data_IF_000351942040
#
_entry.id   IF_000351942040
#
_cell.length_a   1.000
_cell.length_b   1.000
_cell.length_c   1.000
_cell.angle_alpha   90.00
_cell.angle_beta   90.00
_cell.angle_gamma   90.00
#
_symmetry.space_group_name_H-M   'P 1'
#
loop_
_entity.id
_entity.type
_entity.pdbx_description
1 polymer ?
#
# COMPACT_ATOMS: atom_id res chain seq x y z
N UNK A 1 -14.03 -27.93 6.76
CA UNK A 1 -14.34 -26.68 6.27
C UNK A 1 -14.38 -25.65 7.39
N UNK A 2 -13.54 -24.52 7.83
CA UNK A 2 -13.38 -23.88 8.62
C UNK A 2 -12.37 -22.73 8.25
N UNK A 3 -11.60 -22.69 7.39
CA UNK A 3 -10.23 -22.58 7.67
C UNK A 3 -9.85 -21.53 6.39
N UNK A 4 -10.64 -21.38 5.23
CA UNK A 4 -10.76 -20.56 4.19
C UNK A 4 -11.37 -19.13 4.30
N UNK A 5 -12.57 -19.36 5.15
CA UNK A 5 -13.41 -18.35 5.39
C UNK A 5 -12.34 -17.15 6.59
N UNK A 6 -11.69 -17.78 7.30
CA UNK A 6 -11.12 -17.09 7.91
C UNK A 6 -9.58 -16.31 7.16
N UNK A 7 -8.94 -17.02 6.24
CA UNK A 7 -8.11 -16.86 5.65
C UNK A 7 -8.31 -15.58 4.93
N UNK A 8 -9.34 -15.46 4.43
CA UNK A 8 -10.08 -14.56 3.35
C UNK A 8 -10.34 -13.16 4.33
N UNK A 9 -10.88 -13.29 5.02
CA UNK A 9 -10.79 -12.17 5.88
C UNK A 9 -9.57 -11.79 6.57
N UNK A 10 -8.42 -12.43 6.62
CA UNK A 10 -7.47 -11.52 7.04
C UNK A 10 -6.46 -11.28 5.68
N UNK A 11 -6.86 -12.03 4.86
CA UNK A 11 -5.88 -10.96 3.56
C UNK A 11 -6.53 -9.80 3.41
N UNK A 12 -8.19 -9.62 3.60
CA UNK A 12 -8.67 -8.18 3.19
C UNK A 12 -8.47 -7.41 4.53
N UNK A 13 -7.87 -7.51 5.61
CA UNK A 13 -7.53 -7.02 6.48
C UNK A 13 -5.68 -6.51 6.31
N UNK A 14 -5.19 -7.61 5.82
CA UNK A 14 -4.23 -7.25 5.54
C UNK A 14 -3.75 -6.41 4.07
N UNK A 15 -4.31 -6.39 3.26
CA UNK A 15 -4.68 -5.34 1.92
C UNK A 15 -5.35 -4.37 2.20
N UNK A 16 -6.05 -4.19 3.41
CA UNK A 16 -6.63 -2.80 3.92
C UNK A 16 -5.30 -1.95 4.72
N UNK A 17 -4.57 -2.44 5.29
CA UNK A 17 -3.33 -2.10 6.27
C UNK A 17 -2.00 -1.66 5.37
N UNK A 18 -2.43 -2.32 4.33
CA UNK A 18 -1.16 -2.30 3.28
C UNK A 18 -1.36 -1.22 2.74
N UNK A 19 -2.45 -0.80 2.09
CA UNK A 19 -3.03 0.19 1.31
C UNK A 19 -3.15 1.79 2.19
N UNK A 20 -3.81 1.68 4.11
CA UNK A 20 -3.04 2.38 4.55
C UNK A 20 -1.80 3.20 4.59
N UNK A 21 -1.31 1.98 5.11
CA UNK A 21 0.63 2.82 5.06
C UNK A 21 1.12 3.10 4.14
N UNK A 22 0.44 2.69 2.44
CA UNK A 22 1.13 3.38 1.26
C UNK A 22 0.64 4.72 1.26
N UNK A 23 -0.63 4.80 1.39
CA UNK A 23 -1.45 6.29 1.48
C UNK A 23 -0.68 7.64 2.51
N UNK A 24 -0.48 6.78 3.73
CA UNK A 24 0.91 7.22 4.85
C UNK A 24 2.00 8.05 4.14
N UNK A 25 2.74 7.10 3.74
CA UNK A 25 3.99 7.32 2.84
C UNK A 25 4.08 8.21 1.91
N UNK A 26 3.03 8.08 1.55
CA UNK A 26 2.58 8.83 0.00
C UNK A 26 2.27 10.37 0.83
N UNK A 27 1.64 10.61 1.41
CA UNK A 27 1.30 11.81 2.31
C UNK A 27 2.32 12.35 2.92
N UNK A 28 3.38 11.83 3.57
CA UNK A 28 4.86 12.33 3.99
C UNK A 28 5.35 12.67 2.68
N UNK A 29 5.71 11.46 1.90
CA UNK A 29 6.31 12.54 0.78
C UNK A 29 6.21 14.35 0.00
N UNK A 30 4.57 13.58 0.00
CA UNK A 30 3.69 15.27 -0.26
C UNK A 30 3.98 16.05 0.32
N UNK A 31 3.66 15.99 1.99
CA UNK A 31 4.06 17.49 3.21
C UNK A 31 5.41 17.36 2.82
N UNK A 32 6.84 16.76 2.35
CA UNK A 32 7.59 17.06 2.42
C UNK A 32 8.40 17.68 1.06
N UNK A 33 7.48 17.75 0.53
CA UNK A 33 7.76 18.24 -0.85
C UNK A 33 8.84 17.58 -2.09
N UNK A 34 8.63 16.25 -1.42
CA UNK A 34 9.10 15.11 -2.59
C UNK A 34 8.17 14.41 -3.25
N UNK A 35 8.82 13.79 -4.48
CA UNK A 35 7.97 13.09 -4.86
C UNK A 35 7.99 11.53 -4.88
N UNK A 36 6.43 11.19 -4.53
CA UNK A 36 6.53 9.79 -4.08
C UNK A 36 6.65 8.72 -5.36
N UNK A 37 7.53 8.21 -5.07
CA UNK A 37 8.50 7.29 -5.43
C UNK A 37 7.78 5.88 -5.14
N UNK A 38 7.80 4.69 -6.40
CA UNK A 38 7.52 3.45 -5.97
C UNK A 38 8.53 2.90 -4.81
N UNK A 39 9.84 3.31 -5.21
CA UNK A 39 10.89 2.75 -4.07
C UNK A 39 10.81 3.40 -2.53
N UNK A 40 11.24 4.87 -2.57
CA UNK A 40 10.60 5.27 -1.22
C UNK A 40 9.59 5.09 -0.34
N UNK A 41 8.36 5.13 -1.27
CA UNK A 41 6.81 4.43 -0.88
C UNK A 41 7.68 3.09 -0.16
N UNK A 42 7.81 1.90 -0.96
CA UNK A 42 7.94 0.51 -0.66
C UNK A 42 9.02 1.04 0.52
N UNK A 43 10.19 1.45 1.18
CA UNK A 43 11.02 1.67 2.16
C UNK A 43 10.41 2.40 2.97
N UNK A 44 9.31 3.42 3.21
CA UNK A 44 8.61 3.79 4.13
C UNK A 44 7.19 3.26 4.97
N UNK A 45 7.09 2.41 3.81
CA UNK A 45 5.74 1.67 3.89
C UNK A 45 6.12 -0.14 4.44
N UNK A 46 7.45 0.14 4.79
CA UNK A 46 8.03 -1.81 4.74
C UNK A 46 7.77 -2.55 4.13
N UNK A 47 7.14 -2.59 2.56
CA UNK A 47 6.41 -3.27 1.63
C UNK A 47 7.57 -3.58 0.52
N UNK A 48 7.40 -4.97 -0.07
CA UNK A 48 7.88 -5.23 -1.36
C UNK A 48 7.77 -4.22 -2.45
N UNK A 49 8.34 -3.45 -2.75
CA UNK A 49 8.55 -3.06 -4.40
C UNK A 49 7.63 -3.41 -5.32
N UNK A 50 7.22 -4.10 -5.83
CA UNK A 50 6.29 -4.73 -6.56
C UNK A 50 5.04 -4.91 -5.92
N UNK A 51 4.44 -4.68 -4.77
CA UNK A 51 2.98 -4.18 -4.10
C UNK A 51 2.92 -2.87 -4.09
N UNK A 52 4.14 -1.73 -3.73
CA UNK A 52 3.78 -0.39 -3.77
C UNK A 52 3.75 -0.04 -5.24
N UNK A 53 4.54 -0.71 -6.49
CA UNK A 53 3.98 -0.29 -7.64
C UNK A 53 2.95 -0.42 -7.76
N UNK A 54 2.41 -1.89 -7.47
CA UNK A 54 0.74 -2.16 -8.10
C UNK A 54 -0.26 -1.20 -7.34
N UNK A 55 0.02 -0.62 -5.90
CA UNK A 55 -1.29 0.67 -5.24
C UNK A 55 -0.81 1.81 -5.66
N UNK A 56 0.31 1.92 -6.23
CA UNK A 56 0.70 3.35 -6.64
C UNK A 56 -0.01 3.62 -8.37
N UNK A 57 -0.19 2.43 -8.95
CA UNK A 57 -0.90 2.58 -10.06
C UNK A 57 -2.43 2.68 -9.80
N UNK A 58 -3.10 1.81 -9.00
CA UNK A 58 -4.41 2.12 -8.64
C UNK A 58 -4.94 3.28 -8.17
N UNK A 59 -3.99 4.14 -7.22
CA UNK A 59 -4.40 5.31 -6.79
C UNK A 59 -4.11 6.16 -7.77
N UNK A 60 -3.02 6.66 -8.65
CA UNK A 60 -3.30 6.94 -10.47
C UNK A 60 -4.15 7.38 -11.05
N UNK A 61 -4.56 5.47 -11.46
CA UNK A 61 -5.82 5.68 -12.12
C UNK A 61 -7.07 6.22 -11.54
N UNK A 62 -7.38 6.03 -9.61
CA UNK A 62 -8.69 6.36 -9.45
C UNK A 62 -8.38 8.34 -9.77
N UNK A 63 -9.80 8.98 -10.43
CA UNK A 63 -9.55 10.43 -10.35
C UNK A 63 -9.66 10.81 -9.10
#
# INVERSE_FOLDING_TARGET
MGSEKGAAKARKIREKQVKAKIQAAIGIHLLYGKKPTVRSVAEEAQISTATAAKYLREINTKP
#
